data_IF_166116044832
#
_entry.id   IF_166116044832
#
_cell.length_a   1.000
_cell.length_b   1.000
_cell.length_c   1.000
_cell.angle_alpha   90.00
_cell.angle_beta   90.00
_cell.angle_gamma   90.00
#
_symmetry.space_group_name_H-M   'P 1'
#
loop_
_entity.id
_entity.type
_entity.pdbx_description
1 polymer ?
#
# COMPACT_ATOMS: atom_id res chain seq x y z
N UNK A 1 2.25 18.20 11.34
CA UNK A 1 1.66 17.38 10.63
C UNK A 1 1.62 16.46 11.12
N UNK A 2 0.90 15.59 11.32
CA UNK A 2 0.93 14.17 11.84
C UNK A 2 1.20 13.40 10.44
N UNK A 3 2.32 13.07 10.68
CA UNK A 3 2.57 11.69 9.40
C UNK A 3 1.89 10.82 9.46
N UNK A 4 1.09 10.51 8.49
CA UNK A 4 0.47 8.76 7.44
C UNK A 4 1.34 8.21 7.68
N UNK A 5 0.96 6.98 8.20
CA UNK A 5 1.71 5.75 7.99
C UNK A 5 1.04 4.83 6.92
N UNK A 6 0.41 5.51 6.09
CA UNK A 6 -0.36 4.77 4.78
C UNK A 6 -0.43 5.89 3.57
N UNK A 7 0.80 5.50 2.45
CA UNK A 7 0.43 6.16 1.04
C UNK A 7 0.13 4.83 0.03
N UNK A 8 -0.59 5.74 -1.15
CA UNK A 8 -0.71 5.20 -2.65
C UNK A 8 -0.18 5.55 -3.17
N UNK A 9 1.21 5.08 -4.21
CA UNK A 9 1.41 4.95 -5.34
C UNK A 9 0.89 4.52 -6.20
N UNK A 10 0.19 5.73 -7.40
CA UNK A 10 -0.99 4.96 -8.27
C UNK A 10 -0.51 5.61 -9.78
N UNK A 11 -0.87 4.89 -10.68
CA UNK A 11 -0.50 5.14 -11.89
C UNK A 11 -0.44 4.04 -13.07
N UNK A 12 -0.15 4.39 -14.45
CA UNK A 12 -0.11 3.29 -15.46
C UNK A 12 0.28 2.44 -15.05
N UNK A 13 -0.48 0.87 -16.13
CA UNK A 13 1.12 0.06 -15.88
C UNK A 13 2.49 0.55 -17.06
N UNK A 14 3.15 0.25 -16.22
CA UNK A 14 4.46 0.59 -17.02
C UNK A 14 5.14 2.02 -16.60
N UNK A 15 4.23 2.31 -15.78
CA UNK A 15 5.19 4.10 -14.83
C UNK A 15 6.63 3.96 -14.31
N UNK A 16 7.02 2.49 -13.83
CA UNK A 16 7.96 2.54 -13.30
C UNK A 16 7.92 3.00 -11.85
N UNK A 17 6.04 2.53 -10.91
CA UNK A 17 5.95 2.62 -9.72
C UNK A 17 6.80 1.49 -8.48
N UNK A 18 6.74 0.14 -9.13
CA UNK A 18 7.46 -0.43 -8.79
C UNK A 18 9.27 -0.56 -8.28
N UNK A 19 9.71 0.02 -9.81
CA UNK A 19 11.10 0.77 -9.73
C UNK A 19 11.40 1.54 -8.80
N UNK A 20 10.39 2.98 -8.66
CA UNK A 20 10.55 3.91 -7.57
C UNK A 20 10.35 3.16 -6.48
N UNK A 21 9.73 2.32 -5.53
CA UNK A 21 9.68 1.44 -4.53
C UNK A 21 11.04 0.71 -4.00
N UNK A 22 11.59 -0.01 -5.16
CA UNK A 22 12.82 -0.45 -4.56
C UNK A 22 13.88 0.31 -4.63
N UNK A 23 13.96 1.78 -4.71
CA UNK A 23 14.88 2.64 -4.61
C UNK A 23 14.46 3.51 -2.76
N UNK A 24 13.54 2.83 -1.85
CA UNK A 24 12.76 3.51 -1.19
C UNK A 24 14.10 2.97 -0.31
N UNK A 25 15.09 2.06 -0.54
CA UNK A 25 15.75 1.10 0.49
C UNK A 25 15.34 0.08 1.32
N UNK A 26 15.75 -0.47 2.25
CA UNK A 26 15.05 -1.28 2.91
C UNK A 26 13.58 -1.67 3.01
N UNK A 27 13.41 -2.10 2.69
CA UNK A 27 11.61 -2.49 2.39
C UNK A 27 11.62 -3.79 2.28
N UNK A 28 10.46 -4.09 3.38
CA UNK A 28 9.27 -5.72 2.91
C UNK A 28 8.48 -5.56 1.35
N UNK A 29 8.81 -6.07 0.73
CA UNK A 29 7.85 -6.05 -0.42
C UNK A 29 6.77 -7.54 -0.29
N UNK A 30 5.42 -7.03 -0.53
CA UNK A 30 4.29 -8.21 -0.66
C UNK A 30 3.78 -7.91 -2.37
N UNK A 31 3.56 -8.88 -2.74
CA UNK A 31 3.07 -8.38 -4.35
C UNK A 31 2.16 -9.40 -4.18
N UNK A 32 1.08 -8.78 -4.20
CA UNK A 32 -0.59 -8.90 -3.88
C UNK A 32 -1.46 -10.30 -5.25
N UNK A 33 -0.34 -9.84 -6.63
CA UNK A 33 -0.52 -10.78 -7.64
C UNK A 33 -0.04 -12.04 -7.23
N UNK A 34 1.06 -12.50 -6.38
CA UNK A 34 1.97 -13.61 -5.94
C UNK A 34 0.54 -14.21 -5.29
N UNK A 35 0.59 -16.09 -5.79
CA UNK A 35 -0.17 -16.90 -4.80
C UNK A 35 0.02 -16.62 -3.25
N UNK A 36 -0.65 -17.37 -2.50
CA UNK A 36 -0.47 -16.90 -1.29
C UNK A 36 -0.07 -15.55 -0.76
N UNK A 37 0.18 -14.55 -1.01
CA UNK A 37 0.03 -13.30 -0.80
C UNK A 37 -1.09 -12.65 0.08
N UNK A 38 -2.35 -12.75 -0.15
CA UNK A 38 -3.11 -12.42 0.79
C UNK A 38 -3.21 -13.04 2.17
N UNK A 39 -3.33 -13.89 2.07
CA UNK A 39 -2.98 -14.67 3.70
C UNK A 39 -1.79 -14.51 4.24
N UNK A 40 -0.63 -13.88 3.22
CA UNK A 40 0.47 -13.44 4.47
C UNK A 40 0.59 -11.68 4.68
N UNK A 41 -0.39 -11.00 3.95
CA UNK A 41 -0.86 -9.86 4.52
C UNK A 41 -1.13 -9.23 5.82
N UNK A 42 -1.94 -10.12 6.45
CA UNK A 42 -2.07 -10.23 7.85
C UNK A 42 -1.22 -9.86 9.00
N UNK A 43 -0.10 -11.03 8.59
CA UNK A 43 1.53 -11.36 8.81
C UNK A 43 2.37 -10.17 8.72
N UNK A 44 2.37 -9.79 7.50
CA UNK A 44 3.54 -8.42 7.34
C UNK A 44 2.79 -7.32 7.56
N UNK A 45 1.03 -7.01 7.98
CA UNK A 45 0.67 -6.05 8.63
C UNK A 45 1.19 -5.48 10.19
N UNK A 46 1.39 -7.47 11.00
CA UNK A 46 1.43 -7.30 12.40
C UNK A 46 2.81 -6.71 12.39
N UNK A 47 3.23 -7.31 12.02
CA UNK A 47 5.02 -7.34 11.78
C UNK A 47 5.60 -5.90 12.75
N UNK A 48 6.68 -6.05 13.40
CA UNK A 48 6.71 -5.03 14.48
C UNK A 48 8.05 -4.73 14.12
N UNK A 49 8.38 -4.12 12.97
CA UNK A 49 9.24 -2.96 12.27
C UNK A 49 9.55 -1.70 12.37
N UNK A 50 10.09 -0.99 11.77
CA UNK A 50 10.28 -0.02 11.61
C UNK A 50 10.60 0.04 9.84
N UNK A 51 10.61 -0.75 9.56
CA UNK A 51 11.06 -0.91 8.13
C UNK A 51 9.66 -1.04 7.20
N UNK A 52 9.51 0.23 6.38
CA UNK A 52 8.69 -0.03 5.56
C UNK A 52 7.91 -1.46 5.16
N UNK A 53 6.31 -1.13 4.86
CA UNK A 53 5.97 -2.55 4.04
C UNK A 53 5.52 -1.61 2.46
N UNK A 54 6.03 -2.15 1.54
CA UNK A 54 5.25 -2.47 0.12
C UNK A 54 4.09 -3.02 -0.15
N UNK A 55 3.10 -2.84 -0.11
CA UNK A 55 2.53 -3.67 -0.91
C UNK A 55 2.05 -3.72 -2.59
N UNK A 56 2.20 -3.99 -3.69
CA UNK A 56 2.54 -4.26 -4.57
C UNK A 56 0.94 -4.51 -5.68
N UNK A 57 0.77 -4.84 -6.73
CA UNK A 57 -0.56 -4.78 -7.38
C UNK A 57 -1.77 -5.14 -6.65
N UNK A 58 -1.94 -4.26 -6.11
CA UNK A 58 -3.51 -3.53 -5.00
C UNK A 58 -4.41 -3.08 -6.41
N UNK A 59 -5.00 -3.99 -7.21
CA UNK A 59 -5.80 -3.75 -8.08
C UNK A 59 -7.15 -4.19 -9.15
N UNK A 60 -7.25 -5.13 -8.16
CA UNK A 60 -8.56 -6.52 -8.38
C UNK A 60 -9.29 -6.39 -6.76
N UNK A 61 -10.10 -7.11 -6.93
CA UNK A 61 -11.17 -6.56 -5.66
C UNK A 61 -11.05 -7.27 -4.79
N UNK A 62 -10.20 -8.78 -4.76
CA UNK A 62 -9.62 -9.59 -3.63
C UNK A 62 -8.66 -8.70 -2.76
N UNK A 63 -7.59 -8.10 -3.68
CA UNK A 63 -6.52 -7.17 -3.23
C UNK A 63 -6.89 -6.34 -2.25
N UNK A 64 -7.91 -5.31 -3.19
CA UNK A 64 -8.45 -4.23 -2.49
C UNK A 64 -8.97 -4.73 -1.00
N UNK A 65 -9.73 -5.49 -0.87
CA UNK A 65 -10.92 -5.94 0.16
C UNK A 65 -9.54 -6.47 1.32
N UNK A 66 -8.47 -6.84 1.13
CA UNK A 66 -7.21 -7.35 1.72
C UNK A 66 -6.81 -5.82 2.84
N UNK A 67 -6.84 -4.94 2.33
CA UNK A 67 -6.67 -3.62 2.41
C UNK A 67 -7.48 -3.37 3.46
N UNK A 68 -8.20 -3.44 3.40
CA UNK A 68 -9.66 -2.89 4.37
C UNK A 68 -9.33 -2.73 6.04
N UNK A 69 -8.25 -3.33 6.45
CA UNK A 69 -7.83 -3.35 7.99
C UNK A 69 -7.09 -1.54 7.97
N UNK A 70 -6.30 -1.84 6.90
CA UNK A 70 -5.43 -0.36 6.82
C UNK A 70 -6.28 0.88 6.99
N UNK A 71 -7.65 0.93 6.93
CA UNK A 71 -8.53 2.11 6.51
C UNK A 71 -9.19 2.66 8.06
N UNK A 72 -8.63 1.77 9.07
CA UNK A 72 -9.51 1.29 10.11
C UNK A 72 -8.16 1.96 11.03
N UNK A 73 -6.55 1.68 10.93
CA UNK A 73 -5.73 1.88 11.52
C UNK A 73 -5.53 3.24 12.22
N UNK A 74 -5.23 3.28 13.49
CA UNK A 74 -4.96 4.25 13.98
C UNK A 74 -3.93 4.95 13.22
N UNK A 75 -3.32 6.13 13.25
CA UNK A 75 -2.11 7.19 13.11
C UNK A 75 -0.88 6.59 13.81
N UNK A 76 0.19 5.96 13.59
CA UNK A 76 1.42 5.84 14.85
C UNK A 76 1.23 4.47 15.09
N UNK A 77 0.21 3.50 14.80
CA UNK A 77 0.23 2.67 15.40
C UNK A 77 0.90 1.46 14.67
N UNK A 78 1.93 1.82 13.84
CA UNK A 78 2.36 0.77 12.76
C UNK A 78 3.39 1.33 12.09
N UNK A 79 4.19 -0.18 11.66
CA UNK A 79 5.19 0.10 10.22
C UNK A 79 4.55 1.18 9.27
N UNK A 80 5.26 1.94 8.39
CA UNK A 80 4.69 2.90 7.24
C UNK A 80 4.52 1.67 5.74
N UNK A 81 3.07 1.65 5.59
CA UNK A 81 2.51 0.97 4.27
C UNK A 81 2.91 2.13 3.03
N UNK A 82 3.31 1.66 2.34
CA UNK A 82 3.17 2.34 0.87
C UNK A 82 2.69 0.85 -0.06
N UNK A 83 1.11 1.65 -0.81
CA UNK A 83 0.03 0.70 -1.59
C UNK A 83 0.54 0.78 -3.35
N UNK A 84 0.85 0.03 -3.78
CA UNK A 84 1.16 0.59 -5.65
C UNK A 84 -0.14 -0.05 -5.92
N UNK A 85 -0.73 0.70 -6.85
CA UNK A 85 -1.98 0.18 -7.72
C UNK A 85 -2.37 0.67 -9.27
N UNK A 86 -3.48 0.16 -10.12
CA UNK A 86 -3.19 1.16 -11.00
C UNK A 86 -4.44 2.62 -10.94
N UNK A 87 -5.18 1.99 -10.24
CA UNK A 87 -6.00 3.28 -9.33
C UNK A 87 -5.68 3.45 -8.14
N UNK A 88 -6.00 5.07 -7.73
CA UNK A 88 -6.07 5.44 -6.58
C UNK A 88 -6.84 5.39 -5.87
N UNK A 89 -6.49 5.00 -4.46
CA UNK A 89 -7.48 3.67 -3.14
C UNK A 89 -8.38 5.02 -2.98
N UNK A 90 -8.35 6.26 -3.25
CA UNK A 90 -9.49 7.43 -3.14
C UNK A 90 -10.44 7.20 -3.86
N UNK A 91 -10.52 6.52 -5.03
CA UNK A 91 -11.23 6.47 -6.53
C UNK A 91 -12.47 5.50 -5.65
N UNK A 92 -11.87 4.72 -4.38
CA UNK A 92 -12.73 3.64 -3.73
C UNK A 92 -13.50 4.30 -2.71
N UNK A 93 -14.97 3.64 -2.42
CA UNK A 93 -15.62 3.78 -1.33
C UNK A 93 -15.23 3.64 -0.42
N UNK A 94 -15.01 4.30 0.83
CA UNK A 94 -14.43 4.65 2.03
C UNK A 94 -13.25 4.70 2.22
N UNK A 95 -12.68 5.43 1.05
CA UNK A 95 -11.16 5.36 1.18
C UNK A 95 -10.54 7.11 1.09
N UNK A 96 -11.90 7.30 1.12
CA UNK A 96 -11.68 9.12 0.96
C UNK A 96 -11.16 9.92 2.09
N UNK A 97 -11.88 9.32 3.49
CA UNK A 97 -11.75 9.81 4.77
C UNK A 97 -10.51 9.16 5.57
N UNK A 98 -9.86 8.20 5.13
CA UNK A 98 -8.99 7.33 5.13
C UNK A 98 -7.26 8.43 5.39
N UNK A 99 -7.27 9.57 4.93
CA UNK A 99 -6.02 10.12 4.81
C UNK A 99 -5.40 9.96 3.92
N UNK A 100 -5.23 8.80 3.43
CA UNK A 100 -4.00 8.05 2.61
C UNK A 100 -3.40 9.29 1.66
N UNK A 101 -2.43 9.33 1.91
CA UNK A 101 -1.37 9.72 0.92
C UNK A 101 -1.04 9.75 -0.26
N UNK A 102 -1.89 10.48 -1.31
CA UNK A 102 -2.01 9.52 -3.02
C UNK A 102 -0.64 10.23 -3.68
N UNK A 103 0.00 9.78 -4.37
CA UNK A 103 0.97 9.96 -4.91
C UNK A 103 1.16 9.76 -6.43
N UNK A 104 1.27 10.76 -7.65
CA UNK A 104 0.73 9.74 -8.96
C UNK A 104 2.27 9.61 -10.20
N UNK A 105 2.20 8.60 -10.07
CA UNK A 105 3.38 8.52 -11.39
C UNK A 105 2.90 9.07 -12.80
N UNK A 106 3.99 9.98 -12.98
CA UNK A 106 3.72 10.15 -14.18
C UNK A 106 4.31 9.15 -15.20
N UNK A 107 4.56 9.21 -16.84
CA UNK A 107 4.43 8.75 -17.64
C UNK A 107 6.40 9.10 -17.95
#
# INVERSE_FOLDING_TARGET
MASRDLANLTGPLGSGKSRLAAGLGPVSLLDLGRPGALERLPTALAEYTPAPLVVDSADDDHALAALEPLRLRPPGSGRPVLVISRRSLLARPGWADTGVAVVEAGP
#
